data_IF_194320153030
#
_entry.id   IF_194320153030
#
_cell.length_a   1.000
_cell.length_b   1.000
_cell.length_c   1.000
_cell.angle_alpha   90.00
_cell.angle_beta   90.00
_cell.angle_gamma   90.00
#
_symmetry.space_group_name_H-M   'P 1'
#
loop_
_entity.id
_entity.type
_entity.pdbx_description
1 polymer ?
#
# COMPACT_ATOMS: atom_id res chain seq x y z
N UNK A 1 52.25 -15.22 21.57
CA UNK A 1 51.62 -15.25 20.76
C UNK A 1 50.10 -15.89 20.29
N UNK A 2 49.48 -17.03 21.45
CA UNK A 2 48.49 -17.67 21.21
C UNK A 2 47.44 -16.65 21.48
N UNK A 3 47.65 -15.79 22.37
CA UNK A 3 46.66 -14.52 22.70
C UNK A 3 45.67 -13.66 21.25
N UNK A 4 46.66 -13.31 20.79
CA UNK A 4 46.59 -12.42 19.56
C UNK A 4 46.33 -13.17 18.38
N UNK A 5 46.63 -14.53 18.25
CA UNK A 5 45.58 -15.72 16.99
C UNK A 5 44.30 -15.56 18.04
N UNK A 6 43.57 -15.96 18.86
CA UNK A 6 42.55 -16.31 19.09
C UNK A 6 41.81 -15.12 19.13
N UNK A 7 42.26 -13.92 19.68
CA UNK A 7 41.69 -12.94 19.37
C UNK A 7 41.41 -12.03 17.68
N UNK A 8 41.83 -12.71 16.92
CA UNK A 8 41.92 -12.55 15.81
C UNK A 8 40.47 -13.32 14.98
N UNK A 9 41.02 -14.95 15.25
CA UNK A 9 39.73 -15.90 14.83
C UNK A 9 38.51 -15.40 15.91
N UNK A 10 38.35 -14.97 16.62
CA UNK A 10 37.00 -14.05 17.37
C UNK A 10 36.52 -12.80 16.62
N UNK A 11 37.43 -11.96 15.63
CA UNK A 11 37.14 -10.84 14.97
C UNK A 11 36.97 -10.63 13.77
N UNK A 12 37.51 -12.73 12.80
CA UNK A 12 37.07 -12.57 12.05
C UNK A 12 35.51 -13.22 11.50
N UNK A 13 35.23 -14.17 12.90
CA UNK A 13 33.92 -14.51 13.20
C UNK A 13 32.85 -13.88 13.42
N UNK A 14 33.35 -11.91 14.46
CA UNK A 14 32.32 -11.47 14.34
C UNK A 14 32.00 -10.14 13.34
N UNK A 15 33.36 -10.22 12.43
CA UNK A 15 33.15 -9.86 11.42
C UNK A 15 32.47 -10.65 10.56
N UNK A 16 32.25 -11.65 10.14
CA UNK A 16 31.49 -12.53 9.08
C UNK A 16 30.02 -12.47 9.39
N UNK A 17 29.72 -12.37 10.72
CA UNK A 17 28.40 -12.44 11.37
C UNK A 17 28.05 -10.95 10.96
N UNK A 18 28.52 -10.09 11.23
CA UNK A 18 28.30 -8.45 10.74
C UNK A 18 27.86 -8.25 9.60
N UNK A 19 28.30 -9.00 8.70
CA UNK A 19 28.71 -8.94 7.31
C UNK A 19 27.42 -9.52 6.34
N UNK A 20 27.44 -10.66 7.18
CA UNK A 20 25.65 -11.46 6.76
C UNK A 20 24.65 -10.48 7.38
N UNK A 21 24.58 -10.00 8.28
CA UNK A 21 23.13 -9.08 8.72
C UNK A 21 23.25 -7.98 8.43
N UNK A 22 24.79 -7.47 7.71
CA UNK A 22 24.00 -5.63 7.03
C UNK A 22 23.42 -6.43 5.67
N UNK A 23 23.75 -7.63 5.11
CA UNK A 23 23.13 -8.17 3.68
C UNK A 23 21.87 -7.98 4.31
N UNK A 24 21.13 -8.66 5.00
CA UNK A 24 19.91 -8.72 5.35
C UNK A 24 19.00 -7.79 5.94
N UNK A 25 19.59 -6.73 6.51
CA UNK A 25 18.59 -5.64 6.80
C UNK A 25 18.50 -4.09 5.44
N UNK A 26 19.69 -4.82 4.23
CA UNK A 26 19.59 -4.11 3.16
C UNK A 26 18.99 -4.66 2.08
N UNK A 27 18.46 -5.99 2.43
CA UNK A 27 17.69 -6.95 1.42
C UNK A 27 16.05 -6.92 1.79
N UNK A 28 15.50 -6.14 2.78
CA UNK A 28 14.43 -5.64 2.29
C UNK A 28 13.80 -5.09 1.00
N UNK A 29 13.42 -5.63 0.32
CA UNK A 29 12.59 -4.66 -0.98
C UNK A 29 12.45 -3.16 -0.45
N UNK A 30 12.51 -2.12 -0.36
CA UNK A 30 11.94 -1.05 -0.68
C UNK A 30 10.68 -1.47 -1.40
N UNK A 31 9.69 -2.49 -1.03
CA UNK A 31 8.56 -2.42 -1.91
C UNK A 31 8.09 -0.56 -1.70
N UNK A 32 7.83 -0.28 -3.28
CA UNK A 32 7.41 1.09 -3.35
C UNK A 32 6.18 1.95 -1.73
N UNK A 33 7.21 2.54 -1.17
CA UNK A 33 5.87 2.75 0.28
C UNK A 33 4.90 3.31 -0.59
N UNK A 34 3.68 3.10 0.92
CA UNK A 34 2.69 3.98 -0.07
C UNK A 34 3.14 5.45 -0.14
N UNK A 35 2.68 6.13 -1.10
CA UNK A 35 2.95 7.83 -1.23
C UNK A 35 1.38 7.96 -1.35
N UNK A 36 1.65 9.28 -0.99
CA UNK A 36 0.20 10.29 -1.28
C UNK A 36 -0.49 10.21 -2.11
N UNK A 37 0.25 9.29 -3.59
CA UNK A 37 -0.08 9.43 -5.22
C UNK A 37 -0.99 8.40 -5.28
N UNK A 38 0.16 7.25 -4.23
CA UNK A 38 -1.13 5.97 -4.54
C UNK A 38 -2.39 5.75 -3.49
N UNK A 39 -2.35 6.79 -2.36
CA UNK A 39 -3.26 6.89 -1.44
C UNK A 39 -4.60 7.80 -2.02
N UNK A 40 -3.82 8.65 -2.88
CA UNK A 40 -5.12 9.92 -4.00
C UNK A 40 -5.78 8.82 -4.60
N UNK A 41 -5.02 7.73 -5.71
CA UNK A 41 -5.77 7.05 -6.72
C UNK A 41 -6.17 6.52 -6.01
N UNK A 42 -5.61 5.52 -5.20
CA UNK A 42 -7.04 4.76 -4.55
C UNK A 42 -8.22 5.33 -4.17
N UNK A 43 -8.46 6.24 -3.20
CA UNK A 43 -9.99 6.92 -3.58
C UNK A 43 -10.60 7.69 -4.63
N UNK A 44 -10.27 7.84 -5.46
CA UNK A 44 -10.34 8.05 -6.82
C UNK A 44 -10.91 7.34 -7.28
N UNK A 45 -10.18 5.61 -7.50
CA UNK A 45 -10.99 4.76 -7.82
C UNK A 45 -11.64 3.98 -6.80
N UNK A 46 -11.99 4.17 -5.34
CA UNK A 46 -13.34 4.02 -4.33
C UNK A 46 -14.45 4.92 -5.01
N UNK A 47 -14.09 6.29 -5.39
CA UNK A 47 -15.15 6.88 -5.77
C UNK A 47 -15.56 6.64 -7.10
N UNK A 48 -14.53 6.19 -7.81
CA UNK A 48 -15.39 5.91 -9.18
C UNK A 48 -15.96 5.03 -9.61
N UNK A 49 -15.66 3.71 -8.79
CA UNK A 49 -16.57 2.64 -8.85
C UNK A 49 -17.71 2.53 -7.79
N UNK A 50 -17.43 3.41 -6.68
CA UNK A 50 -18.92 3.41 -6.23
C UNK A 50 -20.21 4.36 -7.10
N UNK A 51 -19.98 5.19 -7.88
CA UNK A 51 -20.58 5.79 -9.11
C UNK A 51 -21.29 5.08 -9.87
N UNK A 52 -19.82 4.22 -10.49
CA UNK A 52 -20.01 3.17 -11.09
C UNK A 52 -21.31 2.05 -10.89
N UNK A 53 -21.17 1.70 -9.92
CA UNK A 53 -22.49 0.80 -8.74
C UNK A 53 -23.76 1.08 -9.18
N UNK A 54 -23.66 2.47 -8.29
CA UNK A 54 -24.77 3.28 -8.38
C UNK A 54 -25.92 3.40 -10.07
N UNK A 55 -24.76 4.10 -10.69
CA UNK A 55 -25.32 3.98 -12.28
C UNK A 55 -25.65 2.63 -12.90
N UNK A 56 -24.92 1.74 -12.38
CA UNK A 56 -25.15 0.39 -13.29
C UNK A 56 -26.32 -0.06 -12.73
N UNK A 57 -27.05 -0.18 -10.85
CA UNK A 57 -27.91 -0.20 -10.24
C UNK A 57 -29.05 0.22 -11.26
N UNK A 58 -29.01 1.59 -11.10
CA UNK A 58 -29.94 2.48 -11.58
C UNK A 58 -29.99 2.18 -13.18
N UNK A 59 -29.48 2.04 -14.17
CA UNK A 59 -29.76 2.03 -15.61
C UNK A 59 -29.90 0.70 -15.58
N UNK A 60 -30.09 -0.44 -15.09
CA UNK A 60 -30.53 -1.90 -15.02
C UNK A 60 -32.17 -1.84 -14.80
N UNK A 61 -32.36 -0.87 -13.54
CA UNK A 61 -33.41 -0.73 -13.27
C UNK A 61 -34.61 -0.15 -14.22
N UNK A 62 -33.96 0.83 -14.63
CA UNK A 62 -34.44 2.15 -16.03
C UNK A 62 -34.82 1.43 -17.17
N UNK A 63 -33.86 0.50 -17.35
CA UNK A 63 -34.11 -0.62 -18.54
C UNK A 63 -35.42 -1.22 -18.41
N UNK A 64 -35.42 -2.05 -17.32
CA UNK A 64 -36.92 -2.86 -16.73
C UNK A 64 -38.04 -2.37 -17.15
N UNK A 65 -38.10 -1.31 -15.85
CA UNK A 65 -39.07 -0.31 -15.83
C UNK A 65 -40.03 0.11 -17.38
N UNK A 66 -38.80 0.43 -18.20
CA UNK A 66 -38.71 1.04 -19.36
C UNK A 66 -39.27 0.03 -20.12
N UNK A 67 -39.01 -1.21 -20.73
CA UNK A 67 -39.45 -2.29 -21.13
C UNK A 67 -40.62 -2.74 -20.51
N UNK A 68 -40.97 -3.05 -19.72
CA UNK A 68 -42.61 -3.51 -19.12
C UNK A 68 -43.26 -2.01 -19.48
N UNK A 69 -43.07 -1.09 -19.19
CA UNK A 69 -44.17 0.20 -19.53
C UNK A 69 -44.90 0.03 -20.99
N UNK A 70 -43.73 -0.21 -22.14
CA UNK A 70 -43.67 -0.72 -23.49
C UNK A 70 -44.30 -1.67 -24.00
N UNK A 71 -44.10 -2.59 -23.06
CA UNK A 71 -44.96 -4.35 -23.51
C UNK A 71 -46.07 -3.78 -22.38
N UNK A 72 -46.63 -3.31 -21.65
CA UNK A 72 -47.59 -2.84 -20.89
C UNK A 72 -48.27 -1.51 -22.15
N UNK A 73 -48.14 -0.92 -22.81
CA UNK A 73 -48.45 0.32 -24.01
C UNK A 73 -49.27 -1.01 -25.02
N UNK A 74 -47.96 -1.70 -25.74
CA UNK A 74 -48.33 -2.75 -26.65
C UNK A 74 -49.94 -3.51 -26.49
N UNK A 75 -49.58 -4.31 -24.89
CA UNK A 75 -51.32 -4.54 -24.54
C UNK A 75 -52.51 -3.92 -24.78
N UNK A 76 -52.40 -2.65 -24.40
CA UNK A 76 -53.28 -2.18 -24.28
C UNK A 76 -53.60 -1.37 -25.46
N UNK A 77 -53.06 -1.21 -26.65
CA UNK A 77 -52.97 -0.51 -28.13
C UNK A 77 -53.57 -2.04 -29.16
N UNK A 78 -52.90 -2.99 -28.99
CA UNK A 78 -53.14 -4.04 -29.80
C UNK A 78 -54.18 -4.48 -29.17
N UNK A 79 -54.55 -4.73 -28.25
CA UNK A 79 -56.44 -5.76 -27.99
C UNK A 79 -56.97 -4.86 -28.39
N UNK A 80 -57.84 -5.23 -28.95
CA UNK A 80 -58.78 -3.94 -29.59
C UNK A 80 -60.15 -3.90 -28.42
N UNK A 81 -60.25 -2.63 -28.11
CA UNK A 81 -61.54 -2.19 -27.13
C UNK A 81 -63.06 -2.62 -28.57
N UNK A 82 -62.98 -3.55 -28.63
CA UNK A 82 -64.50 -3.63 -29.22
C UNK A 82 -64.78 -5.09 -29.21
N UNK A 83 -65.46 -5.89 -27.97
CA UNK A 83 -66.40 -6.93 -28.18
C UNK A 83 -67.47 -7.03 -29.71
N UNK A 84 -66.82 -6.90 -30.61
CA UNK A 84 -67.95 -7.30 -31.94
C UNK A 84 -67.15 -7.92 -33.29
N UNK A 85 -67.54 -8.84 -33.71
CA UNK A 85 -66.40 -9.42 -34.59
C UNK A 85 -65.80 -10.03 -34.41
N UNK A 86 -65.90 -11.68 -33.83
CA UNK A 86 -64.82 -13.04 -34.24
C UNK A 86 -64.79 -12.63 -35.67
N UNK A 87 -63.05 -13.24 -35.77
CA UNK A 87 -62.31 -13.95 -36.83
C UNK A 87 -61.66 -12.71 -37.81
N UNK A 88 -60.57 -12.44 -36.66
CA UNK A 88 -59.19 -12.58 -37.86
C UNK A 88 -57.75 -12.87 -36.68
N UNK A 89 -57.55 -13.98 -37.13
CA UNK A 89 -56.16 -14.68 -36.52
C UNK A 89 -55.02 -12.77 -36.19
N UNK A 90 -55.51 -12.67 -34.67
CA UNK A 90 -54.48 -11.72 -34.26
C UNK A 90 -53.12 -12.37 -34.61
N UNK A 91 -52.13 -12.90 -34.89
CA UNK A 91 -50.77 -12.91 -34.98
C UNK A 91 -49.95 -11.74 -34.27
N UNK A 92 -49.68 -12.16 -33.05
CA UNK A 92 -48.75 -10.95 -32.31
C UNK A 92 -48.08 -10.18 -33.10
N UNK A 93 -48.27 -8.95 -33.42
CA UNK A 93 -47.16 -8.31 -34.36
C UNK A 93 -45.97 -8.50 -33.79
N UNK A 94 -45.42 -8.63 -34.83
CA UNK A 94 -43.68 -8.79 -34.42
C UNK A 94 -42.92 -8.33 -33.90
N UNK A 95 -43.31 -7.06 -33.91
CA UNK A 95 -42.92 -6.05 -33.08
C UNK A 95 -43.43 -6.01 -31.65
N UNK A 96 -44.37 -6.59 -30.81
CA UNK A 96 -45.00 -7.19 -29.35
C UNK A 96 -44.04 -8.65 -29.50
N UNK A 97 -43.80 -9.45 -30.12
CA UNK A 97 -43.47 -10.16 -30.15
C UNK A 97 -41.64 -10.11 -29.81
N UNK A 98 -41.15 -9.40 -30.36
CA UNK A 98 -40.01 -8.65 -30.23
C UNK A 98 -39.79 -8.22 -28.82
N UNK A 99 -41.05 -7.59 -28.52
CA UNK A 99 -40.78 -6.22 -27.30
C UNK A 99 -41.05 -7.75 -25.56
N UNK A 100 -41.94 -8.61 -26.34
CA UNK A 100 -41.97 -9.26 -25.04
C UNK A 100 -40.71 -10.87 -24.98
N UNK A 101 -39.53 -10.96 -25.86
CA UNK A 101 -38.43 -11.61 -25.97
C UNK A 101 -37.46 -10.75 -25.57
N UNK A 102 -37.38 -9.49 -25.94
CA UNK A 102 -36.10 -8.54 -24.80
C UNK A 102 -36.95 -8.03 -23.36
N UNK A 103 -38.16 -8.63 -23.36
CA UNK A 103 -38.44 -8.35 -21.71
C UNK A 103 -38.21 -9.46 -20.97
N UNK A 104 -38.56 -10.50 -21.71
CA UNK A 104 -38.11 -12.00 -21.22
C UNK A 104 -36.28 -12.05 -20.91
N UNK A 105 -35.16 -11.65 -21.97
CA UNK A 105 -33.73 -11.44 -22.07
C UNK A 105 -33.72 -10.61 -20.88
N UNK A 106 -34.10 -9.20 -20.52
CA UNK A 106 -33.63 -8.55 -19.54
C UNK A 106 -34.13 -9.25 -17.93
N UNK A 107 -35.34 -9.63 -18.03
CA UNK A 107 -35.47 -10.89 -16.76
C UNK A 107 -34.54 -11.88 -16.37
N UNK A 108 -33.83 -12.57 -17.50
CA UNK A 108 -32.92 -13.36 -17.22
C UNK A 108 -31.41 -12.85 -17.38
N UNK A 109 -30.94 -11.22 -17.27
CA UNK A 109 -29.48 -11.07 -16.93
C UNK A 109 -29.57 -11.36 -15.48
N UNK A 110 -28.45 -11.68 -15.07
CA UNK A 110 -27.93 -11.85 -13.95
C UNK A 110 -27.21 -10.58 -13.42
N UNK A 111 -28.04 -9.65 -13.19
CA UNK A 111 -27.53 -8.45 -12.91
C UNK A 111 -27.10 -7.85 -11.16
N UNK A 112 -28.03 -9.09 -10.56
CA UNK A 112 -27.66 -9.19 -8.85
C UNK A 112 -26.35 -9.74 -8.58
N UNK A 113 -25.56 -10.38 -9.47
CA UNK A 113 -24.35 -11.33 -9.16
C UNK A 113 -23.36 -9.96 -9.38
N UNK A 114 -23.57 -9.33 -10.77
CA UNK A 114 -22.25 -8.40 -11.10
C UNK A 114 -22.58 -7.22 -10.22
N UNK A 115 -23.96 -6.67 -9.74
CA UNK A 115 -23.93 -5.68 -8.63
C UNK A 115 -23.18 -5.87 -7.62
N UNK A 116 -23.32 -7.50 -6.75
CA UNK A 116 -22.58 -7.95 -6.10
C UNK A 116 -21.25 -7.56 -6.22
N UNK A 117 -20.89 -8.07 -7.47
CA UNK A 117 -19.40 -8.23 -7.63
C UNK A 117 -18.27 -6.89 -8.13
N UNK A 118 -19.67 -5.86 -7.99
CA UNK A 118 -18.48 -4.58 -8.05
C UNK A 118 -18.73 -3.73 -6.74
N UNK A 119 -19.63 -3.90 -5.87
CA UNK A 119 -19.66 -3.78 -4.92
C UNK A 119 -18.67 -4.69 -3.75
N UNK A 120 -18.45 -5.78 -3.84
CA UNK A 120 -17.15 -6.35 -3.59
C UNK A 120 -16.01 -5.68 -3.80
N UNK A 121 -15.70 -5.30 -5.15
CA UNK A 121 -14.79 -4.95 -5.44
C UNK A 121 -14.44 -3.35 -4.07
N UNK A 122 -15.39 -2.55 -4.89
CA UNK A 122 -15.62 -1.77 -3.81
C UNK A 122 -14.82 -1.61 -2.17
N UNK A 123 -15.59 -3.27 -1.77
CA UNK A 123 -14.82 -3.14 -0.39
C UNK A 123 -13.71 -3.56 -0.05
N UNK A 124 -12.70 -3.99 -1.12
CA UNK A 124 -11.38 -4.71 -1.51
C UNK A 124 -11.12 -3.17 -1.42
N UNK A 125 -11.15 -2.38 -2.59
CA UNK A 125 -10.41 -0.76 -2.74
C UNK A 125 -10.42 0.22 -0.91
N UNK A 126 -11.88 -0.16 -0.69
CA UNK A 126 -11.76 0.60 0.94
C UNK A 126 -10.91 -0.27 2.10
N UNK A 127 -10.65 -1.33 2.30
CA UNK A 127 -9.47 -1.91 3.19
C UNK A 127 -8.35 -1.61 2.64
N UNK A 128 -8.07 -1.31 1.32
CA UNK A 128 -6.97 -1.20 0.57
C UNK A 128 -6.58 0.60 0.68
N UNK A 129 -7.75 1.42 0.96
CA UNK A 129 -7.49 2.96 1.67
C UNK A 129 -7.01 2.60 3.07
N UNK A 130 -7.68 1.93 3.70
CA UNK A 130 -7.57 2.04 5.36
C UNK A 130 -6.02 1.17 5.08
N UNK A 131 -5.65 0.31 4.87
CA UNK A 131 -4.17 -0.43 5.50
C UNK A 131 -3.35 0.75 4.67
N UNK A 132 -3.24 1.66 3.27
CA UNK A 132 -2.97 2.93 3.19
C UNK A 132 -2.48 3.97 4.06
N UNK A 133 -3.89 4.37 4.63
CA UNK A 133 -3.90 5.19 5.79
C UNK A 133 -2.61 4.60 7.48
N UNK A 134 -2.53 3.22 7.70
CA UNK A 134 -1.97 2.82 8.39
C UNK A 134 -0.60 2.84 8.21
N UNK A 135 -0.14 2.25 7.18
CA UNK A 135 1.16 2.39 6.75
C UNK A 135 1.92 3.45 6.68
N UNK A 136 0.72 4.80 6.45
CA UNK A 136 1.74 6.16 6.27
C UNK A 136 1.96 6.82 7.38
N UNK A 137 0.94 6.45 8.77
CA UNK A 137 0.94 6.91 9.90
C UNK A 137 2.00 5.87 11.08
N UNK A 138 2.15 5.04 10.48
CA UNK A 138 3.39 3.94 11.15
C UNK A 138 4.93 4.57 10.58
N UNK A 139 4.88 4.93 9.45
CA UNK A 139 6.02 5.63 8.72
C UNK A 139 6.27 6.74 9.33
N UNK A 140 5.29 7.56 9.61
CA UNK A 140 5.23 9.07 9.99
C UNK A 140 5.87 8.94 11.69
N UNK A 141 5.68 7.90 12.43
CA UNK A 141 5.90 7.71 13.70
C UNK A 141 7.22 7.42 13.58
N UNK A 142 7.89 6.06 12.73
CA UNK A 142 9.39 5.47 12.61
C UNK A 142 10.21 6.87 12.38
N UNK A 143 9.53 7.41 11.02
CA UNK A 143 10.89 8.80 10.95
C UNK A 143 10.80 9.97 11.74
N UNK A 144 9.31 10.07 12.69
CA UNK A 144 9.80 11.17 13.67
C UNK A 144 10.97 10.21 15.02
N UNK A 145 11.01 8.59 15.20
CA UNK A 145 11.68 8.30 16.29
C UNK A 145 13.49 8.05 15.48
N UNK A 146 13.31 8.12 14.37
CA UNK A 146 14.65 7.82 13.93
C UNK A 146 15.14 9.09 13.86
N UNK A 147 14.36 10.01 13.43
CA UNK A 147 15.19 11.57 14.12
C UNK A 147 15.52 11.86 15.16
N UNK A 148 14.50 11.70 15.97
CA UNK A 148 15.24 11.50 18.01
C UNK A 148 16.63 10.88 18.08
N UNK A 149 16.69 9.33 17.82
CA UNK A 149 17.71 8.79 17.46
C UNK A 149 18.83 9.21 17.02
N UNK A 150 18.49 10.20 15.95
CA UNK A 150 20.04 10.36 15.25
C UNK A 150 19.86 11.76 16.07
N UNK A 151 19.37 12.78 16.53
CA UNK A 151 19.97 13.93 17.42
C UNK A 151 20.95 13.64 18.85
N UNK A 152 19.84 12.30 19.38
CA UNK A 152 20.73 11.30 19.99
C UNK A 152 22.03 11.12 20.03
N UNK A 153 22.37 10.16 19.21
CA UNK A 153 23.27 9.56 18.54
C UNK A 153 24.34 11.00 18.12
N UNK A 154 23.81 12.36 17.56
CA UNK A 154 24.67 12.93 17.13
C UNK A 154 25.66 14.10 18.57
N UNK A 155 24.65 14.01 19.79
CA UNK A 155 24.91 14.67 20.67
C UNK A 155 26.01 13.70 21.53
N UNK A 156 25.71 12.82 21.63
CA UNK A 156 26.61 11.90 22.40
C UNK A 156 28.25 11.82 21.53
N UNK A 157 28.39 11.55 20.30
CA UNK A 157 29.69 11.88 18.91
C UNK A 157 30.17 13.26 19.90
N UNK A 158 29.53 14.11 20.02
CA UNK A 158 29.88 15.23 20.38
C UNK A 158 30.44 15.53 22.04
N UNK A 159 29.40 14.74 22.61
CA UNK A 159 30.28 14.68 24.12
C UNK A 159 31.65 14.16 24.39
N UNK A 160 31.50 13.18 23.16
CA UNK A 160 33.06 12.04 23.81
C UNK A 160 34.10 12.55 22.74
N UNK A 161 33.96 13.51 21.55
CA UNK A 161 34.97 14.47 21.08
C UNK A 161 35.06 15.33 22.16
N UNK A 162 34.36 15.95 23.19
CA UNK A 162 34.60 17.09 23.80
C UNK A 162 35.38 16.60 25.15
N UNK A 163 35.11 15.87 25.20
CA UNK A 163 35.76 14.25 26.52
C UNK A 163 37.43 13.93 26.03
N UNK A 164 37.23 13.56 25.07
CA UNK A 164 39.03 13.46 24.52
C UNK A 164 39.48 14.73 24.15
N UNK A 165 39.04 15.31 23.39
CA UNK A 165 39.95 16.91 23.24
C UNK A 165 40.08 17.62 24.88
N UNK A 166 39.24 17.21 25.66
CA UNK A 166 39.68 17.78 26.87
C UNK A 166 40.64 16.89 28.35
N UNK A 167 40.33 16.08 27.68
CA UNK A 167 41.75 14.75 28.25
C UNK A 167 42.91 14.97 27.19
N UNK A 168 43.08 15.80 26.21
CA UNK A 168 44.61 15.51 25.44
C UNK A 168 44.83 16.57 25.98
N UNK A 169 43.88 17.38 26.26
CA UNK A 169 44.71 19.02 26.64
C UNK A 169 45.23 19.16 27.79
N UNK A 170 44.47 18.08 28.94
CA UNK A 170 44.75 18.25 30.29
C UNK A 170 46.25 16.95 30.10
N UNK A 171 46.95 17.39 29.82
CA UNK A 171 48.63 16.71 29.61
C UNK A 171 48.50 16.08 31.02
N UNK A 172 48.35 14.75 31.57
CA UNK A 172 48.71 13.85 32.28
C UNK A 172 50.42 13.86 32.24
N UNK A 173 50.98 14.95 32.68
CA UNK A 173 52.38 14.61 32.97
C UNK A 173 52.84 13.33 33.45
N UNK A 174 53.71 12.62 33.09
CA UNK A 174 53.72 11.49 33.50
C UNK A 174 55.02 12.10 34.29
N UNK A 175 54.64 11.34 35.96
CA UNK A 175 55.45 11.94 37.17
C UNK A 175 57.13 11.27 36.18
N UNK A 176 58.05 12.01 36.25
CA UNK A 176 59.51 12.33 36.22
C UNK A 176 59.88 11.50 37.46
N UNK A 177 60.26 10.10 36.67
CA UNK A 177 61.01 9.00 37.58
C UNK A 177 62.44 9.55 36.76
N UNK A 178 63.35 10.32 37.87
CA UNK A 178 64.47 10.92 37.95
C UNK A 178 65.45 9.46 37.48
N UNK A 179 66.28 9.53 36.69
CA UNK A 179 67.17 8.63 35.95
C UNK A 179 68.85 9.51 35.92
N UNK A 180 69.41 9.18 36.62
CA UNK A 180 71.14 9.53 36.30
C UNK A 180 71.60 9.42 35.33
N UNK A 181 72.18 10.64 35.34
CA UNK A 181 73.63 10.43 34.09
C UNK A 181 73.97 9.22 33.77
N UNK A 182 74.65 9.46 32.77
CA UNK A 182 75.89 9.08 32.28
C UNK A 182 76.18 8.12 30.88
N UNK A 183 76.42 8.63 29.77
CA UNK A 183 77.67 7.96 29.09
C UNK A 183 77.07 7.47 27.33
N UNK A 184 77.62 7.55 26.45
CA UNK A 184 78.36 7.01 25.12
C UNK A 184 77.31 6.90 24.13
N UNK A 185 77.56 7.28 22.93
CA UNK A 185 77.24 7.36 21.77
C UNK A 185 77.77 6.38 21.23
N UNK A 186 76.22 5.71 19.89
CA UNK A 186 77.20 4.44 19.01
C UNK A 186 76.41 5.30 17.57
N UNK A 187 76.68 5.48 16.37
CA UNK A 187 75.44 5.58 15.25
C UNK A 187 75.95 4.70 14.71
N UNK A 188 75.10 4.34 13.97
CA UNK A 188 75.13 4.02 12.40
C UNK A 188 74.02 4.31 11.57
N UNK A 189 74.21 4.98 10.41
CA UNK A 189 74.05 4.41 8.93
C UNK A 189 73.02 3.74 8.78
#
# INVERSE_FOLDING_TARGET
MYMWRSMHQYHEVQHHIVQQVRGLVNRSPKGDSTSELHKQATRDLESAVSAWHSSFCHLIKFQRDFIQSVHGWFKLTLIPVSSDNMDANMEPSDVYAFCDEWKLALDRVPDTVASEAIKSFINVVHVISMKQAEELKVKKRTDNASKELEKKASSLRSIERKFYNSYSMVGIGLPDTGGSDNGTGIGCS
#
